data_IF_491177724731
#
_entry.id   IF_491177724731
#
_cell.length_a   1.000
_cell.length_b   1.000
_cell.length_c   1.000
_cell.angle_alpha   90.00
_cell.angle_beta   90.00
_cell.angle_gamma   90.00
#
_symmetry.space_group_name_H-M   'P 1'
#
loop_
_entity.id
_entity.type
_entity.pdbx_description
1 polymer ?
#
# COMPACT_ATOMS: atom_id res chain seq x y z
N UNK A 1 19.54 3.21 -7.68
CA UNK A 1 19.01 2.23 -6.97
C UNK A 1 19.95 2.20 -5.80
N UNK A 2 18.49 2.17 -4.74
CA UNK A 2 18.85 1.96 -3.25
C UNK A 2 18.01 0.76 -2.70
N UNK A 3 19.12 0.21 -1.64
CA UNK A 3 18.32 -0.85 -1.43
C UNK A 3 17.50 -0.51 -0.27
N UNK A 4 16.35 -0.60 -0.11
CA UNK A 4 14.91 -0.22 0.85
C UNK A 4 14.55 -1.05 1.80
N UNK A 5 14.15 -0.97 2.83
CA UNK A 5 12.95 -1.86 3.47
C UNK A 5 11.74 -0.79 3.38
N UNK A 6 10.41 -1.81 3.04
CA UNK A 6 9.49 -1.52 2.72
C UNK A 6 8.73 -2.24 4.39
N UNK A 7 7.60 -1.56 4.68
CA UNK A 7 6.53 -2.49 5.61
C UNK A 7 5.50 -1.54 5.02
N UNK A 8 4.34 -2.22 4.53
CA UNK A 8 3.21 -1.97 4.52
C UNK A 8 1.89 -2.67 5.22
N UNK A 9 1.16 -2.16 5.80
CA UNK A 9 -0.27 -2.58 6.25
C UNK A 9 -1.64 -1.88 6.27
N UNK A 10 -2.51 -2.75 6.14
CA UNK A 10 -3.69 -1.96 5.77
C UNK A 10 -5.20 -2.85 6.32
N UNK A 11 -5.93 -1.63 7.03
CA UNK A 11 -7.01 -2.51 8.04
C UNK A 11 -8.18 -1.95 7.06
N UNK A 12 -9.24 -2.80 7.28
CA UNK A 12 -10.55 -2.31 6.76
C UNK A 12 -11.74 -2.64 7.70
N UNK A 13 -12.56 -1.48 7.55
CA UNK A 13 -14.18 -1.80 8.45
C UNK A 13 -15.06 -1.79 7.26
N UNK A 14 -15.27 -3.40 6.90
CA UNK A 14 -15.91 -3.73 6.02
C UNK A 14 -14.93 -5.38 5.57
N UNK A 15 -14.95 -5.79 4.49
CA UNK A 15 -14.38 -6.49 3.76
C UNK A 15 -13.90 -6.39 2.16
N UNK A 16 -12.71 -6.50 2.01
CA UNK A 16 -12.04 -6.43 0.78
C UNK A 16 -11.88 -7.69 0.41
N UNK A 17 -11.98 -7.48 -1.52
CA UNK A 17 -11.64 -8.80 -2.11
C UNK A 17 -10.23 -9.00 -2.09
N UNK A 18 -9.45 -8.20 -2.65
CA UNK A 18 -8.26 -7.86 -3.01
C UNK A 18 -7.34 -6.61 -2.42
N UNK A 19 -5.80 -6.50 -2.40
CA UNK A 19 -4.72 -5.03 -2.13
C UNK A 19 -3.64 -5.70 -3.14
N UNK A 20 -3.28 -4.60 -3.85
CA UNK A 20 -2.01 -5.21 -4.45
C UNK A 20 -0.73 -4.00 -4.26
N UNK A 21 -0.57 -3.97 -3.62
CA UNK A 21 1.25 -2.95 -3.06
C UNK A 21 2.73 -3.13 -4.14
N UNK A 22 2.28 -2.36 -5.07
CA UNK A 22 3.66 -1.66 -6.10
C UNK A 22 4.59 -1.12 -5.96
N UNK A 23 5.58 -1.46 -5.40
CA UNK A 23 6.73 -0.33 -5.58
C UNK A 23 6.98 -0.42 -7.09
N UNK A 24 7.32 0.93 -6.81
CA UNK A 24 7.68 1.46 -8.17
C UNK A 24 6.32 0.86 -9.42
N UNK A 25 6.34 1.88 -10.33
CA UNK A 25 5.14 1.69 -11.24
C UNK A 25 5.09 0.57 -12.06
N UNK A 26 4.37 -0.01 -11.37
CA UNK A 26 3.30 -1.56 -12.03
C UNK A 26 4.66 -2.63 -12.49
N UNK A 27 5.70 -2.68 -11.65
CA UNK A 27 7.03 -3.73 -12.44
C UNK A 27 7.06 -4.58 -11.22
N UNK A 28 6.48 -4.49 -9.97
CA UNK A 28 6.75 -5.88 -9.11
C UNK A 28 5.52 -5.83 -7.59
N UNK A 29 4.39 -6.45 -7.58
CA UNK A 29 3.33 -6.57 -6.98
C UNK A 29 4.05 -7.45 -5.82
N UNK A 30 4.21 -6.81 -4.52
CA UNK A 30 4.33 -7.71 -3.29
C UNK A 30 2.94 -8.53 -2.78
N UNK A 31 3.55 -9.28 -2.76
CA UNK A 31 2.52 -10.54 -2.15
C UNK A 31 2.56 -9.65 -0.45
N UNK A 32 0.99 -10.07 -0.23
CA UNK A 32 0.18 -9.68 1.14
C UNK A 32 0.07 -10.32 1.73
N UNK A 33 -0.36 -10.59 3.07
CA UNK A 33 -0.95 -11.31 3.78
C UNK A 33 -1.76 -10.88 4.25
N UNK A 34 -3.04 -11.57 4.13
CA UNK A 34 -4.39 -11.63 4.05
C UNK A 34 -4.81 -12.43 5.77
N UNK A 35 -5.76 -12.17 6.65
CA UNK A 35 -6.70 -12.65 7.58
C UNK A 35 -7.60 -13.21 6.76
N UNK A 36 -7.99 -14.07 7.47
CA UNK A 36 -9.42 -14.92 7.03
C UNK A 36 -10.43 -14.03 6.91
N UNK A 37 -11.01 -13.12 7.25
CA UNK A 37 -11.94 -12.59 7.27
C UNK A 37 -11.76 -10.73 5.86
N UNK A 38 -10.53 -11.29 5.83
CA UNK A 38 -9.87 -9.98 4.42
C UNK A 38 -10.14 -8.51 4.96
N UNK A 39 -9.59 -8.23 6.20
CA UNK A 39 -9.33 -7.10 6.79
C UNK A 39 -8.51 -6.27 7.22
N UNK A 40 -7.63 -6.98 7.21
CA UNK A 40 -5.84 -6.93 7.38
C UNK A 40 -5.74 -7.53 5.99
N UNK A 41 -4.52 -6.76 5.72
CA UNK A 41 -3.51 -6.73 4.68
C UNK A 41 -2.20 -6.15 5.03
N UNK A 42 -1.18 -7.41 4.59
CA UNK A 42 0.09 -6.83 5.59
C UNK A 42 1.13 -7.90 4.92
N UNK A 43 2.29 -6.88 5.00
CA UNK A 43 3.76 -8.15 4.31
C UNK A 43 4.51 -7.82 5.72
N UNK A 44 4.94 -8.85 5.90
CA UNK A 44 6.43 -8.87 6.87
C UNK A 44 7.73 -7.82 6.22
N UNK A 45 8.17 -6.96 6.98
CA UNK A 45 9.78 -6.04 5.97
C UNK A 45 10.50 -7.01 5.13
N UNK A 46 10.29 -6.39 3.80
CA UNK A 46 11.05 -6.88 2.86
C UNK A 46 12.39 -5.83 2.08
N UNK A 47 13.23 -6.07 1.33
CA UNK A 47 14.45 -5.43 1.13
C UNK A 47 13.93 -5.28 -0.52
N UNK A 48 13.48 -3.91 -1.27
CA UNK A 48 13.93 -4.24 -2.66
C UNK A 48 14.49 -3.10 -3.04
N UNK A 49 15.51 -3.23 -4.36
CA UNK A 49 16.41 -2.14 -4.94
C UNK A 49 15.68 -1.33 -5.34
N UNK A 50 14.95 0.04 -5.70
CA UNK A 50 14.46 1.17 -6.19
C UNK A 50 15.64 2.43 -6.26
N UNK A 51 15.19 2.76 -7.89
CA UNK A 51 15.21 4.00 -7.83
C UNK A 51 14.41 4.92 -7.14
N UNK A 52 13.38 4.80 -6.53
CA UNK A 52 12.43 6.15 -6.37
C UNK A 52 11.63 5.51 -5.44
N UNK A 53 12.36 5.36 -4.01
CA UNK A 53 11.23 4.41 -2.53
C UNK A 53 9.88 5.15 -2.42
N UNK A 54 9.97 6.62 -3.04
CA UNK A 54 8.39 7.39 -2.40
C UNK A 54 7.45 6.97 -3.91
N UNK A 55 8.21 6.14 -5.20
CA UNK A 55 6.83 6.09 -6.05
C UNK A 55 6.62 4.54 -6.08
N UNK A 56 5.26 4.16 -5.97
CA UNK A 56 4.23 3.44 -5.60
C UNK A 56 3.31 3.78 -5.95
N UNK A 57 2.41 2.44 -6.34
CA UNK A 57 0.87 2.36 -6.48
C UNK A 57 0.29 1.19 -5.84
N UNK A 58 -0.89 1.87 -5.00
CA UNK A 58 -1.46 1.06 -4.13
C UNK A 58 -3.11 1.02 -4.92
N UNK A 59 -3.50 -0.53 -5.24
CA UNK A 59 -5.19 -0.67 -5.56
C UNK A 59 -5.53 -1.91 -4.69
N UNK A 60 -6.95 -1.34 -4.21
CA UNK A 60 -7.52 -1.50 -2.98
C UNK A 60 -8.93 -2.14 -3.96
N UNK A 61 -9.43 -3.26 -3.64
CA UNK A 61 -10.40 -4.10 -4.18
C UNK A 61 -11.79 -4.11 -3.08
N UNK A 62 -13.07 -4.21 -2.87
CA UNK A 62 -13.62 -4.72 -1.97
C UNK A 62 -15.17 -3.84 -2.53
N UNK A 63 -15.50 -4.81 -1.38
CA UNK A 63 -17.26 -4.83 -1.51
C UNK A 63 -17.63 -3.02 -1.39
N UNK A 64 -18.68 -2.58 -2.01
CA UNK A 64 -19.11 -0.99 -1.95
C UNK A 64 -19.55 -0.40 -0.39
N UNK A 65 -18.65 0.45 -0.13
CA UNK A 65 -19.06 1.03 1.40
C UNK A 65 -18.20 0.53 2.52
N UNK A 66 -16.89 -0.18 1.91
CA UNK A 66 -15.71 -0.65 2.67
C UNK A 66 -14.81 0.52 2.68
N UNK A 67 -14.73 1.26 4.09
CA UNK A 67 -13.60 2.02 4.84
C UNK A 67 -12.11 0.92 4.64
N UNK A 68 -11.58 1.53 4.57
CA UNK A 68 -10.16 1.39 4.85
C UNK A 68 -9.11 2.19 4.74
N UNK A 69 -7.85 2.06 5.54
CA UNK A 69 -6.76 3.11 5.67
C UNK A 69 -5.08 1.68 5.96
N UNK A 70 -4.29 2.43 5.55
CA UNK A 70 -3.29 1.90 5.06
C UNK A 70 -2.19 2.63 5.37
N UNK A 71 -0.76 2.26 6.09
CA UNK A 71 0.24 2.40 6.45
C UNK A 71 1.80 2.14 5.68
N UNK A 72 2.59 2.92 4.93
CA UNK A 72 3.30 2.41 4.84
C UNK A 72 4.54 3.25 5.52
N UNK A 73 5.45 2.56 6.22
CA UNK A 73 6.92 2.74 6.34
C UNK A 73 8.00 2.27 5.52
N UNK A 74 9.13 3.35 5.25
CA UNK A 74 10.38 2.86 4.48
C UNK A 74 11.44 3.04 5.37
N UNK A 75 12.06 2.55 5.69
CA UNK A 75 13.43 2.48 6.12
C UNK A 75 14.85 2.36 5.13
N UNK A 76 15.54 3.44 5.36
CA UNK A 76 16.63 3.31 4.13
C UNK A 76 17.51 4.33 5.10
N UNK A 77 18.47 2.87 5.54
CA UNK A 77 19.63 2.84 6.86
C UNK A 77 19.15 2.89 8.21
N UNK A 78 19.17 3.88 9.16
CA UNK A 78 19.00 3.28 10.61
C UNK A 78 18.03 4.90 10.77
N UNK A 79 17.01 5.28 9.63
CA UNK A 79 15.94 6.15 9.57
C UNK A 79 14.58 5.30 9.40
N UNK A 80 14.04 5.29 10.58
CA UNK A 80 12.92 4.03 10.67
C UNK A 80 11.73 5.49 10.77
N UNK A 81 10.68 5.54 9.71
CA UNK A 81 9.98 6.69 10.12
C UNK A 81 8.42 5.91 9.18
N UNK A 82 7.41 6.86 9.94
CA UNK A 82 6.46 6.36 9.14
C UNK A 82 6.10 7.30 8.31
N UNK A 83 5.94 6.84 6.93
CA UNK A 83 6.14 8.25 5.60
C UNK A 83 4.80 8.52 5.19
N UNK A 84 3.65 7.32 5.29
CA UNK A 84 2.68 7.78 4.43
C UNK A 84 1.73 6.78 4.96
N UNK A 85 0.02 7.14 5.37
CA UNK A 85 -1.15 7.05 5.46
C UNK A 85 -2.07 7.15 4.28
N UNK A 86 -2.89 6.11 4.05
CA UNK A 86 -3.90 6.10 3.22
C UNK A 86 -5.02 6.06 3.62
N UNK A 87 -6.10 6.37 2.66
CA UNK A 87 -7.44 6.04 3.47
C UNK A 87 -8.29 5.96 2.06
N UNK A 88 -9.49 5.16 2.01
CA UNK A 88 -10.75 5.04 1.61
C UNK A 88 -11.76 4.69 1.41
N UNK A 89 -12.64 4.63 0.49
CA UNK A 89 -14.20 4.01 0.64
C UNK A 89 -13.88 3.02 -0.82
N UNK A 90 -14.40 1.68 -0.74
CA UNK A 90 -14.50 1.01 -1.92
C UNK A 90 -15.98 1.39 -2.64
N UNK A 91 -16.11 1.33 -4.02
CA UNK A 91 -17.08 1.84 -4.31
C UNK A 91 -17.71 3.24 -4.77
N UNK A 92 -16.84 4.37 -4.58
CA UNK A 92 -16.25 5.63 -4.79
C UNK A 92 -16.22 5.79 -6.50
N UNK A 93 -15.78 4.80 -7.17
CA UNK A 93 -14.97 5.17 -8.38
C UNK A 93 -15.78 3.85 -9.23
N UNK A 94 -16.32 4.34 -10.59
CA UNK A 94 -16.57 3.45 -11.54
C UNK A 94 -16.42 2.12 -11.48
N UNK A 95 -15.40 1.67 -10.88
CA UNK A 95 -14.88 0.30 -11.09
C UNK A 95 -14.62 -0.57 -9.75
N UNK A 96 -14.82 0.36 -8.76
CA UNK A 96 -14.26 -0.10 -7.14
C UNK A 96 -12.99 -0.15 -6.83
N UNK A 97 -12.08 0.81 -6.85
CA UNK A 97 -10.72 0.88 -7.11
C UNK A 97 -10.29 2.57 -6.84
N UNK A 98 -9.21 2.87 -5.60
CA UNK A 98 -8.17 3.57 -5.54
C UNK A 98 -7.11 3.79 -6.23
N UNK A 99 -6.91 4.52 -6.82
CA UNK A 99 -5.55 4.44 -7.70
C UNK A 99 -4.73 5.88 -6.80
N UNK A 100 -3.99 5.62 -5.94
CA UNK A 100 -3.20 6.96 -6.22
C UNK A 100 -1.63 7.12 -6.65
N UNK A 101 -2.14 7.45 -7.69
CA UNK A 101 -0.62 8.05 -8.50
C UNK A 101 -0.07 9.50 -8.30
N UNK A 102 0.11 9.63 -7.38
CA UNK A 102 1.44 10.95 -6.49
C UNK A 102 3.22 10.60 -7.21
N UNK A 103 3.50 11.52 -7.64
CA UNK A 103 4.60 12.23 -7.14
C UNK A 103 4.61 12.75 -6.31
N UNK A 104 5.09 13.03 -4.73
CA UNK A 104 4.90 14.30 -4.05
C UNK A 104 6.60 14.53 -3.32
N UNK A 105 7.36 14.66 -4.07
CA UNK A 105 8.43 15.42 -3.21
C UNK A 105 7.81 16.83 -3.15
N UNK A 106 7.42 17.22 -1.86
CA UNK A 106 7.87 18.13 -1.19
C UNK A 106 7.94 18.17 0.32
N UNK A 107 8.82 18.37 0.82
CA UNK A 107 9.28 19.06 1.90
C UNK A 107 8.64 18.27 3.35
#
# INVERSE_FOLDING_TARGET
MKKVKFYFKLEAIGSLENVFFCPEKETTSIILKTDSERKEWLNEQFELMVENPFEYTLTVFGVTGTHWEAELKIINGDDEKVFLEWKGITGDTKNNFSIRNKPTKNV
#
